data_IF_774061788563
#
_entry.id   IF_774061788563
#
_cell.length_a   1.000
_cell.length_b   1.000
_cell.length_c   1.000
_cell.angle_alpha   90.00
_cell.angle_beta   90.00
_cell.angle_gamma   90.00
#
_symmetry.space_group_name_H-M   'P 1'
#
loop_
_entity.id
_entity.type
_entity.pdbx_description
1 polymer ?
#
# COMPACT_ATOMS: atom_id res chain seq x y z
N UNK A 1 -0.09 -1.59 -10.78
CA UNK A 1 -1.23 -1.85 -9.98
C UNK A 1 -2.14 -3.14 -11.34
N UNK A 2 -2.47 -4.44 -10.16
CA UNK A 2 -3.50 -5.31 -10.70
C UNK A 2 -4.91 -4.46 -11.03
N UNK A 3 -5.65 -4.65 -12.31
CA UNK A 3 -7.12 -4.47 -12.54
C UNK A 3 -8.09 -5.12 -11.15
N UNK A 4 -7.83 -5.95 -10.97
CA UNK A 4 -8.62 -6.80 -9.91
C UNK A 4 -8.80 -6.23 -8.42
N UNK A 5 -8.07 -5.44 -8.31
CA UNK A 5 -7.66 -4.32 -6.82
C UNK A 5 -8.75 -3.14 -6.93
N UNK A 6 -8.72 -2.41 -8.44
CA UNK A 6 -10.33 -1.42 -8.65
C UNK A 6 -11.52 -1.99 -7.98
N UNK A 7 -11.85 -3.05 -7.54
CA UNK A 7 -13.23 -3.79 -7.05
C UNK A 7 -12.76 -3.76 -5.61
N UNK A 8 -11.82 -3.55 -4.76
CA UNK A 8 -11.84 -3.33 -3.56
C UNK A 8 -11.38 -2.09 -3.05
N UNK A 9 -10.70 -1.29 -3.89
CA UNK A 9 -10.29 0.01 -3.12
C UNK A 9 -11.45 1.24 -3.53
N UNK A 10 -11.40 2.00 -2.25
CA UNK A 10 -12.37 2.96 -2.10
C UNK A 10 -11.30 4.34 -2.14
N UNK A 11 -12.30 5.89 -2.05
CA UNK A 11 -11.80 6.83 -1.51
C UNK A 11 -11.88 6.71 -0.34
N UNK A 12 -10.53 6.96 0.26
CA UNK A 12 -10.34 7.30 1.89
C UNK A 12 -11.22 8.71 2.68
N UNK A 13 -11.51 9.02 1.65
CA UNK A 13 -12.12 10.39 2.08
C UNK A 13 -13.48 10.00 2.58
N UNK A 14 -14.18 9.77 1.50
CA UNK A 14 -15.32 9.69 1.66
C UNK A 14 -16.42 7.81 1.36
N UNK A 15 -15.58 7.23 1.16
CA UNK A 15 -15.70 5.62 0.88
C UNK A 15 -15.83 5.36 -0.48
N UNK A 16 -16.27 6.26 -1.51
CA UNK A 16 -16.75 6.14 -2.52
C UNK A 16 -15.65 5.06 -3.59
N UNK A 17 -16.86 4.46 -4.60
CA UNK A 17 -15.77 3.93 -5.61
C UNK A 17 -15.03 5.04 -6.27
N UNK A 18 -14.01 4.29 -6.79
CA UNK A 18 -12.44 5.10 -7.32
C UNK A 18 -12.93 5.08 -9.11
N UNK A 19 -12.79 5.84 -9.86
CA UNK A 19 -12.51 5.93 -11.59
C UNK A 19 -11.52 5.32 -11.52
N UNK A 20 -10.59 4.47 -12.62
CA UNK A 20 -9.37 4.47 -12.82
C UNK A 20 -9.05 5.42 -14.31
N UNK A 21 -8.27 5.99 -14.55
CA UNK A 21 -7.72 7.07 -15.89
C UNK A 21 -6.39 6.32 -16.15
N UNK A 22 -6.05 5.41 -16.95
CA UNK A 22 -4.72 4.40 -17.33
C UNK A 22 -4.10 5.18 -18.29
N UNK A 23 -3.27 5.69 -17.97
CA UNK A 23 -2.23 6.65 -19.07
C UNK A 23 -1.01 5.38 -19.19
N UNK A 24 -0.52 4.73 -18.76
CA UNK A 24 0.25 3.04 -19.29
C UNK A 24 0.27 1.99 -18.46
N UNK A 25 0.02 0.97 -19.25
CA UNK A 25 -0.08 -0.23 -19.25
C UNK A 25 0.40 -1.21 -19.76
N UNK A 26 0.80 -2.20 -18.87
CA UNK A 26 1.89 -3.65 -19.50
C UNK A 26 0.93 -4.53 -18.83
N UNK A 27 2.00 -5.70 -18.28
CA UNK A 27 0.66 -6.49 -17.39
C UNK A 27 -0.10 -6.29 -16.09
N UNK A 28 0.56 -5.01 -15.85
CA UNK A 28 -0.59 -4.04 -14.74
C UNK A 28 -0.60 -2.54 -15.12
N UNK A 29 -1.14 -1.76 -14.19
CA UNK A 29 -0.93 -0.36 -15.24
C UNK A 29 0.20 0.34 -14.09
N UNK A 30 1.12 0.30 -14.86
CA UNK A 30 2.42 1.12 -14.90
C UNK A 30 2.30 2.35 -13.81
N UNK A 31 0.85 3.25 -15.30
CA UNK A 31 0.94 5.03 -14.87
C UNK A 31 -0.17 5.23 -14.83
N UNK A 32 -0.88 6.24 -13.99
CA UNK A 32 -2.48 6.12 -14.26
C UNK A 32 -2.91 7.07 -12.57
N UNK A 33 -4.22 7.14 -13.14
CA UNK A 33 -4.71 8.19 -11.57
C UNK A 33 -6.11 7.80 -11.42
N UNK A 34 -5.97 7.31 -9.97
CA UNK A 34 -7.64 7.03 -9.02
C UNK A 34 -8.00 8.04 -9.01
N UNK A 35 -9.51 8.06 -9.39
CA UNK A 35 -10.01 9.70 -9.20
C UNK A 35 -11.56 9.24 -8.04
N UNK A 36 -12.05 9.71 -7.19
CA UNK A 36 -12.74 9.83 -6.77
C UNK A 36 -14.02 11.04 -7.30
N UNK A 37 -14.94 10.65 -8.09
CA UNK A 37 -15.65 11.48 -8.69
C UNK A 37 -16.74 12.25 -7.79
N UNK A 38 -16.79 12.10 -6.24
CA UNK A 38 -17.43 12.41 -5.50
C UNK A 38 -16.90 13.65 -4.91
N UNK A 39 -15.67 13.20 -4.29
CA UNK A 39 -14.73 14.57 -3.64
C UNK A 39 -13.50 14.89 -4.58
N UNK A 40 -13.66 14.39 -5.75
CA UNK A 40 -12.68 15.03 -6.25
C UNK A 40 -10.59 14.47 -6.06
N UNK A 41 -10.79 13.55 -5.06
CA UNK A 41 -9.91 13.30 -4.54
C UNK A 41 -8.89 12.36 -5.38
N UNK A 42 -7.66 12.61 -5.81
CA UNK A 42 -6.88 11.93 -7.06
C UNK A 42 -5.32 11.11 -6.04
N UNK A 43 -5.28 9.82 -6.69
CA UNK A 43 -4.32 9.00 -5.84
C UNK A 43 -3.53 8.44 -6.98
N UNK A 44 -2.23 8.84 -7.34
CA UNK A 44 -1.15 8.40 -8.28
C UNK A 44 -1.24 7.26 -8.57
N UNK A 45 -0.91 6.47 -9.31
CA UNK A 45 -0.62 4.62 -9.98
C UNK A 45 0.80 5.31 -10.32
N UNK A 46 1.86 5.34 -9.96
CA UNK A 46 3.67 5.59 -10.72
C UNK A 46 4.32 4.12 -10.16
N UNK A 47 4.64 3.64 -11.24
CA UNK A 47 6.04 2.26 -11.33
C UNK A 47 5.13 1.01 -10.75
N UNK A 48 3.92 1.14 -10.95
CA UNK A 48 2.55 0.09 -10.88
C UNK A 48 2.56 0.32 -9.08
N UNK A 49 2.69 1.47 -8.46
CA UNK A 49 2.20 1.02 -7.06
C UNK A 49 1.00 2.22 -7.02
N UNK A 50 0.13 2.10 -6.76
CA UNK A 50 -0.96 3.46 -6.19
C UNK A 50 -0.53 3.78 -4.43
N UNK A 51 -0.66 4.87 -5.06
CA UNK A 51 -0.20 5.78 -3.92
C UNK A 51 -1.30 6.44 -2.89
N UNK A 52 -2.29 5.82 -2.12
CA UNK A 52 -3.88 5.88 -1.69
C UNK A 52 -3.38 6.30 -0.43
N UNK A 53 -3.70 8.20 -0.34
CA UNK A 53 -3.58 9.09 0.58
C UNK A 53 -4.15 10.43 0.51
N UNK A 54 -4.87 10.62 1.43
CA UNK A 54 -6.04 11.60 1.77
C UNK A 54 -5.70 13.48 1.76
N UNK A 55 -4.49 12.96 2.07
CA UNK A 55 -3.54 14.47 0.98
C UNK A 55 -2.08 13.54 1.13
N UNK A 56 -2.04 13.93 -1.00
CA UNK A 56 -1.16 13.33 -1.59
C UNK A 56 0.36 14.55 -1.49
N UNK A 57 -0.15 15.50 -1.20
CA UNK A 57 0.63 16.57 -0.96
C UNK A 57 1.30 16.50 0.38
N UNK A 58 0.54 16.42 1.48
CA UNK A 58 0.99 16.29 2.82
C UNK A 58 2.24 14.93 2.62
N UNK A 59 2.18 13.86 1.89
CA UNK A 59 2.88 12.73 1.59
C UNK A 59 4.05 13.24 1.15
N UNK A 60 4.06 13.83 0.31
CA UNK A 60 5.46 13.93 -0.47
C UNK A 60 5.84 15.32 0.55
N UNK A 61 5.58 15.86 0.78
CA UNK A 61 6.01 16.84 1.81
C UNK A 61 6.69 16.38 3.34
N UNK A 62 7.16 14.94 3.44
CA UNK A 62 7.73 14.35 4.15
C UNK A 62 8.53 13.88 3.71
N UNK A 63 8.82 13.53 2.19
CA UNK A 63 9.15 12.70 1.42
C UNK A 63 9.57 13.86 -0.10
N UNK A 64 10.30 14.90 -0.09
CA UNK A 64 10.77 15.71 -0.90
C UNK A 64 11.65 14.70 -1.90
N UNK A 65 12.60 14.23 -1.50
CA UNK A 65 13.54 13.63 -2.50
C UNK A 65 12.70 12.68 -3.12
N UNK A 66 11.81 11.85 -2.30
CA UNK A 66 11.07 10.84 -3.34
C UNK A 66 10.20 11.20 -4.98
N UNK A 67 9.60 12.76 -4.04
CA UNK A 67 8.66 13.21 -4.80
C UNK A 67 9.50 13.79 -6.46
N UNK A 68 10.74 14.08 -6.20
CA UNK A 68 11.66 14.69 -7.54
C UNK A 68 11.70 13.06 -7.87
N UNK A 69 11.97 12.03 -7.62
CA UNK A 69 12.13 10.63 -8.24
C UNK A 69 10.82 10.38 -8.84
N UNK A 70 9.94 10.56 -8.07
CA UNK A 70 8.54 10.02 -8.75
C UNK A 70 8.17 11.56 -9.96
N UNK A 71 8.69 12.30 -10.23
CA UNK A 71 8.35 13.01 -10.69
C UNK A 71 9.29 13.13 -12.39
N UNK A 72 10.22 12.07 -11.93
CA UNK A 72 11.18 11.69 -13.08
C UNK A 72 11.04 10.56 -13.65
N UNK A 73 10.05 9.53 -13.04
CA UNK A 73 9.65 8.23 -13.29
C UNK A 73 8.13 8.34 -14.46
N UNK A 74 7.66 9.28 -14.17
CA UNK A 74 6.10 9.51 -15.05
C UNK A 74 6.26 10.49 -16.27
N UNK A 75 5.55 9.65 -17.60
CA UNK A 75 5.68 10.46 -18.44
C UNK A 75 4.72 11.38 -19.00
N UNK A 76 3.87 10.95 -19.10
CA UNK A 76 2.44 11.31 -18.73
C UNK A 76 2.21 12.96 -18.52
N UNK A 77 1.28 13.95 -19.14
CA UNK A 77 1.24 15.53 -18.65
C UNK A 77 0.28 15.42 -17.98
N UNK A 78 -0.73 14.91 -17.80
CA UNK A 78 -1.72 15.17 -16.98
C UNK A 78 -1.02 14.57 -15.63
N UNK A 79 -0.02 13.38 -15.42
CA UNK A 79 0.96 13.01 -14.23
C UNK A 79 1.55 13.77 -13.88
N UNK A 80 2.26 14.45 -14.70
CA UNK A 80 3.45 15.35 -14.96
C UNK A 80 3.13 16.41 -13.83
N UNK A 81 1.75 17.15 -14.88
CA UNK A 81 0.90 18.44 -13.77
C UNK A 81 0.62 17.95 -12.89
N UNK A 82 -0.03 16.66 -12.66
CA UNK A 82 -0.65 16.65 -10.86
C UNK A 82 0.49 16.92 -9.90
N UNK A 83 1.55 15.83 -10.45
CA UNK A 83 2.73 16.24 -9.50
C UNK A 83 3.56 17.41 -9.38
N UNK A 84 3.39 17.99 -10.38
CA UNK A 84 4.37 19.77 -10.12
C UNK A 84 3.44 20.37 -9.28
N UNK A 85 1.91 20.00 -9.62
CA UNK A 85 1.12 20.83 -8.96
C UNK A 85 1.06 20.62 -7.18
N UNK A 86 0.83 19.10 -7.14
CA UNK A 86 1.05 18.70 -5.26
C UNK A 86 2.69 19.05 -4.45
N UNK A 87 3.90 19.20 -5.31
CA UNK A 87 5.18 19.66 -5.02
C UNK A 87 5.09 20.64 -4.52
N UNK A 88 4.68 21.66 -5.36
CA UNK A 88 4.72 23.43 -5.22
C UNK A 88 3.86 23.95 -4.09
N UNK A 89 3.05 22.93 -3.75
CA UNK A 89 1.80 23.24 -2.32
C UNK A 89 2.41 22.71 -1.36
N UNK A 90 3.47 21.83 -1.70
CA UNK A 90 3.98 20.93 -0.08
C UNK A 90 5.07 21.52 0.51
N UNK A 91 4.95 22.13 1.21
CA UNK A 91 5.77 22.62 1.90
C UNK A 91 6.75 21.69 3.04
N UNK A 92 8.32 22.12 2.40
CA UNK A 92 9.29 21.70 2.85
C UNK A 92 9.34 21.55 4.17
N UNK A 93 9.64 20.04 4.75
CA UNK A 93 10.09 18.97 6.03
C UNK A 93 11.35 19.46 5.81
N UNK A 94 12.24 19.74 7.38
CA UNK A 94 13.12 19.44 7.51
C UNK A 94 14.14 18.28 7.46
N UNK A 95 13.02 17.18 7.65
CA UNK A 95 13.32 15.94 7.92
C UNK A 95 12.65 14.85 6.95
N UNK A 96 13.25 14.79 6.30
CA UNK A 96 12.85 13.96 4.81
C UNK A 96 13.18 12.65 4.79
N UNK A 97 11.80 11.65 4.87
CA UNK A 97 11.89 9.91 5.09
C UNK A 97 12.86 9.22 3.80
N UNK A 98 12.65 9.77 2.94
CA UNK A 98 13.49 9.26 1.91
C UNK A 98 14.46 8.36 1.97
N UNK A 99 15.47 9.01 2.45
CA UNK A 99 16.85 7.82 2.40
C UNK A 99 16.51 6.60 3.77
N UNK A 100 15.67 7.63 4.82
CA UNK A 100 15.67 6.66 6.03
C UNK A 100 14.88 5.04 5.66
N UNK A 101 13.27 5.49 4.49
CA UNK A 101 12.56 4.23 4.32
C UNK A 101 13.80 3.93 3.41
N UNK A 102 14.48 4.33 2.16
CA UNK A 102 15.54 3.31 1.71
C UNK A 102 16.56 2.38 2.38
N UNK A 103 17.33 2.92 3.20
CA UNK A 103 17.81 1.87 4.26
C UNK A 103 17.15 1.18 4.99
N UNK A 104 15.83 1.15 5.52
CA UNK A 104 15.02 0.25 6.12
C UNK A 104 14.82 -1.07 5.07
N UNK A 105 14.31 -0.73 3.86
CA UNK A 105 14.26 -1.29 3.03
C UNK A 105 15.43 -2.09 2.28
N UNK A 106 16.97 -1.62 2.65
CA UNK A 106 17.90 -2.65 2.41
C UNK A 106 18.19 -3.87 3.62
N UNK A 107 18.13 -2.81 4.85
CA UNK A 107 17.90 -3.71 6.00
C UNK A 107 17.25 -5.32 6.01
N UNK A 108 16.24 -4.74 5.21
CA UNK A 108 15.01 -5.93 5.70
C UNK A 108 15.03 -6.74 4.34
N UNK A 109 15.70 -6.36 3.32
CA UNK A 109 16.33 -7.35 2.10
C UNK A 109 17.04 -8.34 2.84
N UNK A 110 18.23 -7.73 3.62
CA UNK A 110 19.47 -8.75 4.19
C UNK A 110 18.56 -9.86 5.36
N UNK A 111 17.66 -9.27 5.89
CA UNK A 111 17.10 -10.15 6.89
C UNK A 111 15.75 -10.89 6.54
N UNK A 112 15.90 -11.16 4.93
CA UNK A 112 14.83 -11.87 4.52
C UNK A 112 14.35 -13.39 4.84
N UNK A 113 15.50 -14.11 5.82
CA UNK A 113 15.96 -15.62 6.14
C UNK A 113 16.43 -15.34 7.66
N UNK A 114 15.06 -14.36 8.41
CA UNK A 114 15.30 -14.61 9.99
C UNK A 114 14.31 -15.64 10.22
N UNK A 115 14.93 -16.24 11.32
CA UNK A 115 14.61 -17.21 12.29
C UNK A 115 12.60 -16.79 12.61
N UNK A 116 12.79 -15.35 12.58
CA UNK A 116 11.31 -14.83 12.89
C UNK A 116 10.29 -15.06 11.85
N UNK A 117 10.93 -15.09 10.69
CA UNK A 117 9.48 -14.94 9.24
C UNK A 117 9.87 -16.48 8.98
N UNK A 118 10.52 -17.61 9.95
CA UNK A 118 10.52 -18.58 9.29
C UNK A 118 9.26 -19.10 10.25
N UNK A 119 8.96 -18.96 11.83
CA UNK A 119 8.22 -19.44 12.73
C UNK A 119 7.08 -18.77 12.22
N UNK A 120 7.39 -17.62 11.90
CA UNK A 120 5.75 -16.83 11.66
C UNK A 120 5.14 -17.77 10.41
N UNK A 121 5.98 -18.17 9.23
CA UNK A 121 5.51 -18.78 8.04
C UNK A 121 4.86 -20.06 8.45
N UNK A 122 5.36 -20.49 8.98
CA UNK A 122 4.99 -22.22 9.86
C UNK A 122 3.77 -22.22 9.97
N UNK A 123 3.39 -21.06 10.99
CA UNK A 123 2.10 -20.98 12.17
C UNK A 123 1.27 -20.69 10.86
N UNK A 124 1.42 -19.66 10.20
CA UNK A 124 0.33 -19.61 9.20
C UNK A 124 0.07 -20.53 7.55
N UNK A 125 0.98 -21.32 7.61
CA UNK A 125 1.00 -22.95 6.57
C UNK A 125 0.00 -23.80 7.16
N UNK A 126 -0.03 -24.05 8.50
CA UNK A 126 -1.06 -24.63 9.00
C UNK A 126 -2.45 -24.36 9.43
N UNK A 127 -2.57 -23.11 8.82
CA UNK A 127 -4.28 -22.39 8.84
C UNK A 127 -4.85 -22.59 8.18
N UNK A 128 -6.12 -22.33 7.93
CA UNK A 128 -6.72 -22.50 6.90
C UNK A 128 -6.68 -21.59 6.24
N UNK A 129 -6.86 -21.92 4.60
CA UNK A 129 -6.65 -20.85 3.42
C UNK A 129 -7.81 -19.87 3.59
N UNK A 130 -7.26 -18.30 3.26
CA UNK A 130 -8.16 -17.47 3.35
C UNK A 130 -8.37 -16.79 1.66
N UNK A 131 -9.60 -16.69 1.46
CA UNK A 131 -10.35 -15.76 0.21
C UNK A 131 -9.07 -14.36 0.08
N UNK A 132 -9.73 -13.75 1.31
CA UNK A 132 -9.30 -12.49 0.95
C UNK A 132 -8.33 -11.93 2.16
N UNK A 133 -7.05 -11.84 2.00
CA UNK A 133 -6.25 -11.79 3.34
C UNK A 133 -5.42 -9.91 3.18
N UNK A 134 -5.07 -9.63 4.02
CA UNK A 134 -4.60 -8.03 4.04
C UNK A 134 -3.41 -7.77 4.91
N UNK A 135 -2.37 -7.65 4.76
CA UNK A 135 -1.12 -7.25 5.70
C UNK A 135 -1.08 -5.50 5.66
N UNK A 136 -0.93 -4.99 7.36
CA UNK A 136 -0.94 -3.69 7.58
C UNK A 136 0.88 -3.86 7.98
N UNK A 137 1.84 -2.61 6.95
CA UNK A 137 2.92 -2.77 7.17
C UNK A 137 3.93 -3.60 6.98
N UNK A 138 3.29 -4.16 5.84
CA UNK A 138 3.78 -5.32 4.94
C UNK A 138 5.38 -5.20 4.52
N UNK A 139 5.96 -3.59 4.16
CA UNK A 139 7.47 -3.49 3.76
C UNK A 139 7.56 -3.86 2.44
N UNK A 140 8.60 -4.73 2.36
CA UNK A 140 9.11 -5.52 1.19
C UNK A 140 8.37 -6.87 1.04
N UNK A 141 7.38 -7.04 1.32
CA UNK A 141 6.29 -8.12 1.19
C UNK A 141 6.51 -9.25 1.10
N UNK A 142 7.72 -9.69 2.50
CA UNK A 142 8.31 -10.94 2.51
C UNK A 142 7.04 -12.25 2.94
N UNK A 143 6.12 -11.46 4.29
CA UNK A 143 4.83 -12.28 4.53
C UNK A 143 4.01 -12.34 3.56
N UNK A 144 3.55 -10.75 2.93
CA UNK A 144 2.55 -11.22 2.06
C UNK A 144 2.55 -11.68 0.89
N UNK A 145 3.72 -11.72 0.06
CA UNK A 145 4.05 -12.76 -1.10
C UNK A 145 4.24 -14.13 -0.62
N UNK A 146 4.66 -14.61 0.63
CA UNK A 146 4.35 -16.01 1.48
C UNK A 146 2.72 -16.58 1.20
N UNK A 147 1.83 -15.29 1.86
CA UNK A 147 0.81 -15.79 1.92
C UNK A 147 -0.03 -15.76 0.31
N UNK A 148 0.42 -15.26 -0.10
CA UNK A 148 -0.64 -15.35 -1.87
C UNK A 148 0.14 -16.79 -2.54
N UNK A 149 1.18 -17.39 -1.47
CA UNK A 149 1.15 -19.03 -2.60
C UNK A 149 -0.41 -19.84 -1.99
N UNK A 150 -0.55 -19.55 -0.81
CA UNK A 150 -1.77 -20.87 -0.25
C UNK A 150 -3.02 -19.70 -0.28
N UNK A 151 -3.07 -18.34 -0.61
CA UNK A 151 -4.63 -17.92 -0.35
C UNK A 151 -4.98 -17.34 -1.34
N UNK A 152 -6.62 -16.57 -1.83
CA UNK A 152 -7.04 -16.92 -2.89
C UNK A 152 -6.60 -15.25 -3.54
N UNK A 153 -6.80 -13.97 -2.96
CA UNK A 153 -6.65 -12.80 -3.09
C UNK A 153 -5.56 -11.95 -1.29
N UNK A 154 -4.38 -11.64 -1.97
CA UNK A 154 -3.25 -10.67 -1.27
C UNK A 154 -3.23 -9.53 -1.02
N UNK A 155 -3.27 -8.66 0.03
CA UNK A 155 -2.81 -7.37 -0.30
C UNK A 155 -1.97 -6.62 0.84
N UNK A 156 -1.35 -5.87 0.56
CA UNK A 156 0.02 -5.59 1.66
C UNK A 156 -0.40 -3.86 1.43
N UNK A 157 0.04 -3.39 2.73
CA UNK A 157 0.03 -2.00 2.52
C UNK A 157 1.27 -1.31 3.25
N UNK A 158 2.21 -0.35 2.99
CA UNK A 158 3.24 0.08 3.77
C UNK A 158 3.08 1.53 3.50
N UNK A 159 3.42 2.51 4.20
CA UNK A 159 3.25 3.84 3.77
C UNK A 159 4.65 4.61 3.44
N UNK A 160 5.99 3.17 3.29
CA UNK A 160 6.99 3.86 2.24
C UNK A 160 6.65 3.33 0.85
N UNK A 161 6.70 4.26 -0.28
CA UNK A 161 7.53 3.81 -1.64
C UNK A 161 8.39 2.75 -1.88
N UNK A 162 9.64 3.17 -1.10
CA UNK A 162 10.88 2.63 -1.40
C UNK A 162 10.67 1.02 -0.58
N UNK A 163 9.88 0.72 0.38
CA UNK A 163 9.65 -0.66 0.11
C UNK A 163 8.55 -1.35 -0.51
N UNK A 164 7.54 -0.69 -0.84
CA UNK A 164 6.51 -1.36 -1.61
C UNK A 164 7.03 -1.36 -3.28
N UNK A 165 7.72 -0.76 -3.33
CA UNK A 165 8.89 -0.78 -4.72
C UNK A 165 9.69 -1.95 -5.01
N UNK A 166 10.49 -2.43 -3.71
CA UNK A 166 10.99 -3.70 -2.99
C UNK A 166 9.68 -4.87 -3.58
N UNK A 167 8.95 -4.62 -2.88
CA UNK A 167 7.95 -5.98 -2.79
C UNK A 167 7.16 -6.26 -3.93
N UNK A 168 6.70 -5.05 -5.04
CA UNK A 168 6.65 -5.09 -6.38
C UNK A 168 7.44 -6.00 -7.20
N UNK A 169 8.68 -6.23 -7.16
CA UNK A 169 9.36 -7.09 -7.80
C UNK A 169 8.50 -8.48 -7.70
N UNK A 170 8.36 -8.82 -6.80
CA UNK A 170 7.37 -9.55 -6.76
C UNK A 170 6.26 -9.82 -7.00
N UNK A 171 5.94 -10.45 -8.07
CA UNK A 171 4.60 -10.51 -9.13
C UNK A 171 3.81 -11.94 -9.15
N UNK A 172 2.61 -11.81 -8.54
CA UNK A 172 1.66 -12.81 -8.43
C UNK A 172 0.30 -12.44 -9.21
N UNK A 173 -0.67 -13.02 -9.46
CA UNK A 173 -1.89 -12.69 -10.41
C UNK A 173 -2.81 -12.76 -9.02
N UNK A 174 -2.70 -12.98 -7.84
CA UNK A 174 -3.53 -12.60 -7.03
C UNK A 174 -3.03 -11.52 -5.88
N UNK A 175 -1.69 -11.18 -6.06
CA UNK A 175 -1.23 -9.97 -5.15
C UNK A 175 -0.91 -9.05 -5.33
N UNK A 176 -1.29 -7.82 -4.61
CA UNK A 176 -1.25 -6.41 -4.74
C UNK A 176 -0.71 -5.62 -3.75
N UNK A 177 -0.05 -4.67 -3.82
CA UNK A 177 1.02 -3.82 -2.63
C UNK A 177 0.05 -2.13 -2.96
N UNK A 178 0.45 -1.85 -2.12
CA UNK A 178 -0.37 0.19 -1.69
C UNK A 178 0.54 0.85 -1.20
N UNK A 179 0.77 1.93 -1.20
CA UNK A 179 1.62 2.53 -0.25
C UNK A 179 0.58 3.62 0.57
N UNK A 180 0.01 3.42 1.41
CA UNK A 180 -1.41 3.86 2.04
C UNK A 180 -0.96 3.66 3.86
N UNK A 181 -1.81 4.36 4.26
CA UNK A 181 -1.67 4.83 5.76
C UNK A 181 -2.29 3.43 6.66
N UNK A 182 -1.31 2.99 7.84
CA UNK A 182 -2.22 1.97 8.35
C UNK A 182 -3.43 2.33 8.75
N UNK A 183 -3.78 3.21 9.55
CA UNK A 183 -5.16 3.43 9.66
C UNK A 183 -6.28 3.75 8.64
N UNK A 184 -5.78 3.67 7.53
CA UNK A 184 -6.57 4.01 6.10
C UNK A 184 -7.40 3.55 5.39
N UNK A 185 -8.92 3.76 5.43
CA UNK A 185 -10.12 2.84 4.71
C UNK A 185 -9.72 2.92 3.53
N UNK A 186 -8.52 2.32 2.79
CA UNK A 186 -8.31 2.14 1.48
C UNK A 186 -9.88 0.72 0.87
N UNK A 187 -9.95 0.29 1.46
CA UNK A 187 -10.85 -0.79 1.52
C UNK A 187 -12.18 -0.65 1.80
N UNK A 188 -12.82 0.33 2.40
CA UNK A 188 -13.67 0.78 2.46
C UNK A 188 -14.83 -0.25 3.65
N UNK A 189 -15.52 -0.97 3.45
CA UNK A 189 -16.40 -1.43 3.98
C UNK A 189 -15.46 -3.33 4.10
N UNK A 190 -15.00 -3.45 3.11
CA UNK A 190 -14.10 -4.51 2.57
C UNK A 190 -14.30 -5.72 4.14
N UNK A 191 -14.40 -6.69 4.13
CA UNK A 191 -14.12 -7.89 5.11
C UNK A 191 -13.13 -8.83 4.74
N UNK A 192 -11.98 -8.54 5.40
CA UNK A 192 -10.79 -9.46 5.46
C UNK A 192 -11.06 -10.97 6.61
N UNK A 193 -10.78 -12.22 5.71
CA UNK A 193 -10.95 -13.39 6.53
C UNK A 193 -9.21 -13.21 7.53
N UNK A 194 -8.51 -12.76 6.99
CA UNK A 194 -7.18 -12.90 7.53
C UNK A 194 -6.39 -11.50 7.74
N UNK A 195 -6.42 -10.94 8.56
CA UNK A 195 -5.48 -9.77 8.62
C UNK A 195 -4.24 -10.00 9.77
N UNK A 196 -3.07 -9.67 8.94
CA UNK A 196 -1.97 -9.62 9.67
C UNK A 196 -1.12 -8.41 10.02
N UNK A 197 -0.35 -7.82 11.02
CA UNK A 197 0.04 -6.81 11.20
C UNK A 197 1.54 -6.94 12.60
N UNK A 198 2.34 -7.61 11.83
CA UNK A 198 3.44 -7.96 12.18
C UNK A 198 4.64 -6.44 12.66
N UNK A 199 5.26 -6.00 13.62
CA UNK A 199 6.14 -5.20 14.25
C UNK A 199 5.33 -3.88 13.79
N UNK A 200 3.89 -3.55 13.85
CA UNK A 200 3.68 -2.18 13.72
C UNK A 200 3.05 -1.45 15.10
N UNK A 201 3.47 -2.42 16.00
CA UNK A 201 2.73 -1.83 17.67
C UNK A 201 3.82 -0.62 17.87
N UNK A 202 4.52 0.03 17.56
CA UNK A 202 5.52 1.17 17.35
C UNK A 202 4.64 2.15 17.00
N UNK A 203 4.32 1.93 16.15
CA UNK A 203 3.60 3.58 15.05
C UNK A 203 2.44 3.38 15.56
N UNK A 204 1.76 2.27 16.25
CA UNK A 204 0.47 2.75 16.67
C UNK A 204 -0.07 1.99 17.58
N UNK A 205 -0.79 2.62 18.77
CA UNK A 205 -1.58 2.62 19.85
C UNK A 205 -2.45 1.47 19.78
N UNK A 206 -1.33 0.26 20.14
CA UNK A 206 -1.82 -0.98 19.96
C UNK A 206 -3.86 -1.41 19.92
N UNK A 207 -4.64 -0.75 21.54
CA UNK A 207 -6.18 -0.49 21.32
C UNK A 207 -6.48 0.15 20.25
N UNK A 208 -6.00 0.79 19.58
CA UNK A 208 -6.52 1.84 18.52
C UNK A 208 -6.51 0.87 16.82
N UNK A 209 -5.74 0.42 16.89
CA UNK A 209 -5.42 -0.64 15.95
C UNK A 209 -5.99 -1.87 16.11
N UNK A 210 -6.60 -2.71 17.44
CA UNK A 210 -7.35 -3.96 17.40
C UNK A 210 -8.72 -3.32 17.24
N UNK A 211 -9.22 -2.20 17.73
CA UNK A 211 -10.68 -2.03 17.19
C UNK A 211 -10.49 -1.68 15.89
N UNK A 212 -9.61 -0.20 14.89
CA UNK A 212 -9.74 -0.42 13.72
C UNK A 212 -9.84 -2.07 13.16
N UNK A 213 -8.70 -2.86 13.41
CA UNK A 213 -8.74 -4.23 12.68
C UNK A 213 -10.10 -4.83 12.55
N UNK A 214 -11.00 -4.95 14.07
CA UNK A 214 -11.93 -5.55 14.73
C UNK A 214 -13.14 -5.30 13.68
N UNK A 215 -13.01 -4.04 13.04
CA UNK A 215 -13.96 -3.31 11.81
C UNK A 215 -14.44 -3.73 10.47
N UNK A 216 -12.70 -4.62 9.89
CA UNK A 216 -12.13 -5.23 8.90
C UNK A 216 -12.60 -6.72 9.25
N UNK A 217 -12.97 -7.53 10.21
CA UNK A 217 -12.93 -8.69 9.83
C UNK A 217 -14.93 -9.56 10.12
N UNK A 218 -14.77 -10.37 9.48
CA UNK A 218 -16.62 -10.59 10.02
C UNK A 218 -16.47 -10.44 11.18
N UNK A 219 -17.99 -10.22 11.74
CA UNK A 219 -18.55 -10.62 13.01
C UNK A 219 -18.82 -12.59 12.88
N UNK A 220 -17.94 -12.81 13.84
CA UNK A 220 -18.22 -13.79 14.24
C UNK A 220 -19.16 -14.41 14.75
N UNK A 221 -20.58 -15.09 14.39
CA UNK A 221 -21.99 -15.27 15.53
C UNK A 221 -21.40 -16.07 15.88
N UNK A 222 -21.37 -15.91 17.00
CA UNK A 222 -21.07 -17.05 18.24
C UNK A 222 -22.60 -18.11 18.74
#
# INVERSE_FOLDING_TARGET
MHEFSLNFLRCVRCGSKLELDVFKKETEIDEGILECKKCTLCFPIIKKIPIIWDDFSKYISERMMLGGKLFNFVSHDKMKKFLKHSLSISKRNTDDRTTLEERWSRIYQNSQKSKFYSIIKNELDIMPKSKLVLEYGCSIGIMTSFLANSNQTVFGIDRSFSAISVAKKTQKDNLDYFVADLMSDIFGKTKFDLILALNVLELVEPKDLLKYISQQIPKVTL
#
